data_IF_941113727357
#
_entry.id   IF_941113727357
#
_cell.length_a   1.000
_cell.length_b   1.000
_cell.length_c   1.000
_cell.angle_alpha   90.00
_cell.angle_beta   90.00
_cell.angle_gamma   90.00
#
_symmetry.space_group_name_H-M   'P 1'
#
loop_
_entity.id
_entity.type
_entity.pdbx_description
1 polymer ?
#
# COMPACT_ATOMS: atom_id res chain seq x y z
N UNK A 1 7.84 -19.09 -30.85
CA UNK A 1 6.93 -18.71 -30.18
C UNK A 1 6.94 -17.99 -28.98
N UNK A 2 8.09 -17.72 -28.45
CA UNK A 2 8.47 -16.85 -27.62
C UNK A 2 8.07 -14.83 -27.50
N UNK A 3 8.30 -14.73 -28.87
CA UNK A 3 8.35 -13.07 -29.33
C UNK A 3 6.67 -12.77 -29.35
N UNK A 4 5.84 -13.46 -29.43
CA UNK A 4 4.60 -13.16 -29.13
C UNK A 4 3.79 -13.10 -27.79
N UNK A 5 4.49 -13.97 -26.81
CA UNK A 5 4.29 -13.82 -25.38
C UNK A 5 4.58 -12.31 -25.04
N UNK A 6 6.01 -12.04 -25.42
CA UNK A 6 6.20 -10.46 -24.71
C UNK A 6 5.87 -9.63 -25.38
N UNK A 7 5.80 -9.44 -26.59
CA UNK A 7 4.51 -8.43 -26.97
C UNK A 7 3.35 -8.38 -26.54
N UNK A 8 2.70 -9.72 -26.61
CA UNK A 8 1.51 -9.10 -25.35
C UNK A 8 1.43 -8.36 -24.64
N UNK A 9 2.69 -9.15 -23.70
CA UNK A 9 2.58 -8.66 -22.13
C UNK A 9 2.91 -7.04 -22.70
N UNK A 10 3.71 -6.66 -23.28
CA UNK A 10 4.07 -5.27 -23.50
C UNK A 10 2.97 -4.16 -23.99
N UNK A 11 2.12 -5.10 -24.88
CA UNK A 11 0.93 -4.37 -25.22
C UNK A 11 -0.30 -4.15 -23.94
N UNK A 12 -0.63 -5.19 -23.18
CA UNK A 12 -1.43 -5.28 -22.19
C UNK A 12 -0.91 -4.65 -20.99
N UNK A 13 0.66 -4.22 -20.45
CA UNK A 13 1.34 -3.52 -19.97
C UNK A 13 0.92 -1.81 -20.36
N UNK A 14 1.44 -1.96 -21.67
CA UNK A 14 1.24 -0.51 -22.31
C UNK A 14 -0.30 0.34 -22.00
N UNK A 15 -1.10 -0.59 -22.36
CA UNK A 15 -2.75 -0.42 -22.49
C UNK A 15 -3.25 0.30 -20.79
N UNK A 16 -2.80 -0.84 -19.65
CA UNK A 16 -2.79 -0.23 -18.35
C UNK A 16 -1.63 0.86 -18.27
N UNK A 17 -1.34 0.97 -19.04
CA UNK A 17 -0.78 2.29 -17.80
C UNK A 17 -1.05 3.70 -18.72
N UNK A 18 -1.42 3.27 -19.76
CA UNK A 18 -2.35 4.48 -20.31
C UNK A 18 -3.71 4.46 -19.76
N UNK A 19 -4.26 3.53 -19.33
CA UNK A 19 -5.13 3.59 -18.68
C UNK A 19 -5.39 4.49 -16.80
N UNK A 20 -4.68 4.42 -16.35
CA UNK A 20 -4.03 4.66 -14.97
C UNK A 20 -3.56 6.24 -15.27
N UNK A 21 -2.85 6.15 -16.40
CA UNK A 21 -2.55 8.04 -16.65
C UNK A 21 -3.90 8.68 -17.11
N UNK A 22 -4.92 8.25 -17.59
CA UNK A 22 -6.04 8.98 -17.86
C UNK A 22 -6.65 9.02 -16.58
N UNK A 23 -6.97 8.02 -15.80
CA UNK A 23 -7.65 7.88 -14.82
C UNK A 23 -7.44 9.21 -13.88
N UNK A 24 -5.68 9.21 -13.89
CA UNK A 24 -4.99 10.04 -13.34
C UNK A 24 -5.43 11.62 -13.44
N UNK A 25 -5.23 11.51 -15.02
CA UNK A 25 -5.35 13.09 -15.57
C UNK A 25 -6.88 13.61 -15.07
N UNK A 26 -7.99 12.89 -15.43
CA UNK A 26 -9.42 13.13 -15.30
C UNK A 26 -9.60 13.05 -13.75
N UNK A 27 -9.24 12.75 -12.68
CA UNK A 27 -9.10 12.93 -11.58
C UNK A 27 -8.04 14.82 -10.83
N UNK A 28 -7.50 14.72 -11.88
CA UNK A 28 -7.01 15.63 -11.15
C UNK A 28 -7.88 17.41 -11.93
N UNK A 29 -8.59 16.91 -13.08
CA UNK A 29 -9.62 17.62 -13.72
C UNK A 29 -10.92 17.69 -13.07
N UNK A 30 -10.89 16.73 -11.81
CA UNK A 30 -12.08 16.79 -11.21
C UNK A 30 -13.22 16.28 -12.06
N UNK A 31 -13.27 15.53 -13.09
CA UNK A 31 -13.88 15.01 -13.57
C UNK A 31 -14.93 13.65 -13.83
N UNK A 32 -13.82 13.21 -12.43
CA UNK A 32 -14.30 11.89 -12.09
C UNK A 32 -13.50 12.10 -10.21
N UNK A 33 -14.33 11.48 -9.77
CA UNK A 33 -14.22 11.17 -7.97
C UNK A 33 -13.87 9.78 -7.93
N UNK A 34 -12.19 9.96 -7.98
CA UNK A 34 -11.61 8.87 -7.24
C UNK A 34 -11.78 8.23 -5.51
N UNK A 35 -12.60 7.37 -5.67
CA UNK A 35 -12.35 7.08 -3.78
C UNK A 35 -11.67 6.47 -3.85
N UNK A 36 -10.65 6.48 -2.80
CA UNK A 36 -9.50 5.90 -2.41
C UNK A 36 -9.93 5.52 -0.81
N UNK A 37 -9.67 4.00 -1.07
CA UNK A 37 -9.88 3.16 0.35
C UNK A 37 -8.45 3.50 1.18
N UNK A 38 -9.13 4.25 2.24
CA UNK A 38 -8.02 4.16 3.56
C UNK A 38 -8.99 3.50 4.75
N UNK A 39 -7.81 3.01 5.42
CA UNK A 39 -8.24 2.49 6.78
C UNK A 39 -7.31 3.37 7.74
N UNK A 40 -8.20 3.87 8.79
CA UNK A 40 -8.04 4.93 9.76
C UNK A 40 -7.85 3.74 11.13
N UNK A 41 -6.42 3.82 11.23
CA UNK A 41 -6.66 3.37 12.80
C UNK A 41 -7.03 3.92 13.74
N UNK A 42 -7.44 2.83 14.61
CA UNK A 42 -8.13 3.30 15.86
C UNK A 42 -7.08 2.86 16.88
N UNK A 43 -7.26 4.12 18.16
CA UNK A 43 -5.99 3.95 19.17
C UNK A 43 -5.86 1.99 19.79
N UNK A 44 -4.54 1.93 20.14
CA UNK A 44 -4.17 0.49 19.97
C UNK A 44 -4.17 -0.53 18.45
N UNK A 45 -5.15 -0.30 17.26
CA UNK A 45 -5.09 -1.59 16.64
C UNK A 45 -3.57 -1.07 15.77
N UNK A 46 -3.11 -0.07 15.59
CA UNK A 46 -1.49 -0.43 14.48
C UNK A 46 -0.68 -1.46 15.36
N UNK A 47 -0.92 -1.09 16.95
CA UNK A 47 0.06 -2.08 17.85
C UNK A 47 -0.97 -3.46 18.21
N UNK A 48 -1.74 -3.27 17.96
CA UNK A 48 -2.35 -5.14 18.00
C UNK A 48 -2.10 -5.88 16.44
N UNK A 49 -2.11 -5.20 14.98
CA UNK A 49 -1.51 -5.39 14.34
C UNK A 49 -0.37 -5.96 14.24
N UNK A 50 0.74 -5.31 14.71
CA UNK A 50 2.38 -5.40 14.67
C UNK A 50 2.65 -6.72 15.67
N UNK A 51 1.42 -6.63 16.56
CA UNK A 51 1.91 -7.77 18.01
C UNK A 51 1.08 -9.19 16.84
N UNK A 52 0.45 -9.33 15.94
CA UNK A 52 0.01 -10.64 15.13
C UNK A 52 0.97 -11.01 14.35
N UNK A 53 2.45 -10.21 14.20
CA UNK A 53 3.34 -10.63 13.23
C UNK A 53 4.46 -10.93 14.01
N UNK A 54 4.84 -12.39 14.33
CA UNK A 54 5.58 -13.01 15.18
C UNK A 54 7.15 -12.68 15.27
N UNK A 55 7.67 -12.14 13.86
CA UNK A 55 9.12 -12.01 13.43
C UNK A 55 9.35 -10.11 13.83
N UNK A 56 8.01 -9.56 14.33
CA UNK A 56 8.00 -8.07 14.90
C UNK A 56 8.18 -7.81 16.16
N UNK A 57 8.71 -6.75 17.06
CA UNK A 57 8.64 -6.54 17.91
C UNK A 57 8.55 -5.14 18.15
N UNK A 58 7.47 -4.22 18.82
CA UNK A 58 6.51 -3.12 18.95
C UNK A 58 8.17 -2.29 19.98
N UNK A 59 8.45 -1.32 19.66
CA UNK A 59 9.87 -0.61 20.35
C UNK A 59 8.96 0.67 20.86
N UNK A 60 8.23 1.40 19.84
CA UNK A 60 8.06 2.51 20.35
C UNK A 60 6.43 2.57 19.56
N UNK A 61 5.08 3.17 19.85
CA UNK A 61 4.23 4.00 19.39
C UNK A 61 3.62 4.95 20.35
N UNK A 62 3.28 5.78 19.11
CA UNK A 62 2.63 7.07 19.42
C UNK A 62 1.57 7.75 18.19
N UNK A 63 1.36 8.69 18.90
CA UNK A 63 0.29 10.00 17.68
C UNK A 63 0.45 10.74 17.68
N UNK A 64 0.51 11.63 16.45
CA UNK A 64 1.31 12.76 16.14
C UNK A 64 0.36 12.99 14.96
N UNK A 65 -0.15 14.46 15.01
CA UNK A 65 -0.79 15.39 13.83
C UNK A 65 -1.91 14.57 13.11
N UNK A 66 -2.49 13.79 13.66
CA UNK A 66 -3.90 12.61 13.57
C UNK A 66 -3.21 11.54 12.90
N UNK A 67 -2.57 11.06 13.32
CA UNK A 67 -1.45 9.73 12.30
C UNK A 67 -1.00 9.21 13.62
N UNK A 68 -1.33 7.28 13.99
CA UNK A 68 -0.62 6.62 14.44
C UNK A 68 0.39 6.41 13.85
N UNK A 69 1.91 6.39 14.32
CA UNK A 69 3.02 5.41 13.76
C UNK A 69 4.18 4.75 14.93
N UNK A 70 4.40 3.84 14.62
CA UNK A 70 5.07 3.25 15.66
C UNK A 70 7.13 2.83 14.55
N UNK A 71 7.88 2.33 15.61
CA UNK A 71 9.03 1.70 15.22
C UNK A 71 8.89 0.14 15.91
N UNK A 72 9.28 -0.46 15.15
CA UNK A 72 9.14 -1.79 15.16
C UNK A 72 10.54 -2.20 14.77
N UNK A 73 10.99 -3.19 15.51
CA UNK A 73 12.16 -4.19 15.06
C UNK A 73 11.88 -5.79 14.71
N UNK A 74 13.21 -6.05 13.91
CA UNK A 74 12.89 -7.64 13.64
C UNK A 74 13.31 -8.29 15.11
N UNK A 75 11.92 -8.98 15.97
CA UNK A 75 12.31 -9.82 16.41
C UNK A 75 13.27 -11.40 16.32
N UNK A 76 14.85 -11.26 16.58
CA UNK A 76 15.12 -12.48 16.45
C UNK A 76 14.04 -14.11 17.20
N UNK A 77 14.07 -14.65 16.68
CA UNK A 77 13.33 -15.88 16.96
C UNK A 77 14.18 -16.69 17.70
N UNK A 78 14.06 -17.01 18.57
CA UNK A 78 14.67 -17.64 19.86
C UNK A 78 13.75 -18.84 19.71
N UNK A 79 14.62 -20.07 19.29
CA UNK A 79 14.15 -21.44 19.17
C UNK A 79 13.38 -21.61 20.39
#
# INVERSE_FOLDING_TARGET
MRHNAVERFSLELAEHTIEMALVEVLCIKQQYILYRFYHVFKKDELKSLITTIPSLRLVHLDYEHANWWAIAEKADSFS
#
